data_IF_122703909969
#
_entry.id   IF_122703909969
#
_cell.length_a   1.000
_cell.length_b   1.000
_cell.length_c   1.000
_cell.angle_alpha   90.00
_cell.angle_beta   90.00
_cell.angle_gamma   90.00
#
_symmetry.space_group_name_H-M   'P 1'
#
loop_
_entity.id
_entity.type
_entity.pdbx_description
1 polymer ?
#
# COMPACT_ATOMS: atom_id res chain seq x y z
N UNK A 1 12.72 12.01 4.89
CA UNK A 1 11.43 11.09 4.67
C UNK A 1 10.63 11.02 5.68
N UNK A 2 9.03 11.12 5.85
CA UNK A 2 8.15 10.87 6.56
C UNK A 2 7.06 9.95 6.49
N UNK A 3 6.87 8.92 7.80
CA UNK A 3 6.66 8.02 7.50
C UNK A 3 5.33 7.51 8.38
N UNK A 4 4.25 8.99 8.38
CA UNK A 4 3.43 9.25 10.17
C UNK A 4 1.84 9.12 9.38
N UNK A 5 1.14 9.42 10.69
CA UNK A 5 -0.33 9.25 9.84
C UNK A 5 -0.27 10.55 9.16
N UNK A 6 -2.04 10.39 8.72
CA UNK A 6 -2.12 11.65 7.43
C UNK A 6 -2.89 12.73 8.43
N UNK A 7 -3.01 13.79 7.57
CA UNK A 7 -3.88 14.95 8.19
C UNK A 7 -3.31 15.94 8.75
N UNK A 8 -3.69 16.42 9.41
CA UNK A 8 -2.80 17.49 10.47
C UNK A 8 -1.31 17.08 10.84
N UNK A 9 -1.08 15.73 11.66
CA UNK A 9 0.52 15.59 11.92
C UNK A 9 1.67 16.07 10.67
N UNK A 10 1.05 15.52 9.66
CA UNK A 10 1.81 15.90 8.46
C UNK A 10 2.23 17.12 8.49
N UNK A 11 1.41 18.28 8.52
CA UNK A 11 1.00 19.53 8.44
C UNK A 11 2.06 20.32 9.34
N UNK A 12 1.92 19.87 10.69
CA UNK A 12 2.48 19.97 11.71
C UNK A 12 4.22 19.75 11.66
N UNK A 13 3.90 18.51 11.16
CA UNK A 13 5.84 18.23 10.70
C UNK A 13 6.57 18.92 9.57
N UNK A 14 6.00 19.31 8.22
CA UNK A 14 6.59 20.02 7.78
C UNK A 14 6.65 21.12 8.55
N UNK A 15 5.47 22.15 9.13
CA UNK A 15 6.11 23.43 10.21
C UNK A 15 7.43 23.18 10.68
N UNK A 16 7.79 22.04 10.96
CA UNK A 16 8.54 21.74 11.92
C UNK A 16 10.00 21.58 11.53
N UNK A 17 9.85 21.27 10.07
CA UNK A 17 11.47 21.21 9.61
C UNK A 17 11.55 22.00 8.50
N UNK A 18 10.59 22.21 8.22
CA UNK A 18 10.89 23.74 6.98
C UNK A 18 12.15 24.95 7.91
N UNK A 19 12.21 24.89 9.26
CA UNK A 19 13.68 26.12 9.60
C UNK A 19 14.51 25.40 9.63
N UNK A 20 15.02 24.34 9.17
CA UNK A 20 15.90 23.13 8.78
C UNK A 20 16.57 22.79 7.96
N UNK A 21 15.59 22.90 6.97
CA UNK A 21 15.95 22.72 5.40
C UNK A 21 16.30 23.99 4.53
N UNK A 22 16.97 23.91 3.47
CA UNK A 22 17.34 24.97 2.78
C UNK A 22 17.09 24.77 1.43
N UNK A 23 16.41 25.90 0.54
CA UNK A 23 16.64 26.04 -0.51
C UNK A 23 17.07 24.98 -1.40
N UNK A 24 15.95 23.83 -2.10
CA UNK A 24 16.21 22.55 -3.22
C UNK A 24 16.19 21.37 -2.46
N UNK A 25 15.73 21.65 -1.08
CA UNK A 25 15.96 20.07 -0.40
C UNK A 25 14.59 19.44 -0.52
N UNK A 26 14.30 17.85 -0.16
CA UNK A 26 12.90 17.38 -1.01
C UNK A 26 12.46 16.42 0.34
N UNK A 27 11.57 17.01 1.02
CA UNK A 27 10.45 16.49 1.75
C UNK A 27 9.97 15.35 1.29
N UNK A 28 9.92 13.83 1.16
CA UNK A 28 8.90 12.85 0.90
C UNK A 28 8.32 12.62 2.14
N UNK A 29 6.94 12.33 1.71
CA UNK A 29 5.89 12.12 2.56
C UNK A 29 5.32 10.52 1.89
N UNK A 30 6.13 9.51 2.54
CA UNK A 30 5.39 7.91 2.27
C UNK A 30 4.84 7.83 3.15
N UNK A 31 3.13 8.30 3.87
CA UNK A 31 1.98 8.33 4.51
C UNK A 31 1.12 7.76 3.71
N UNK A 32 -0.21 7.91 4.11
CA UNK A 32 -1.18 7.73 3.44
C UNK A 32 -2.10 8.67 3.51
N UNK A 33 -1.48 9.33 2.47
CA UNK A 33 -2.16 10.91 3.19
C UNK A 33 -3.46 11.30 1.76
N UNK A 34 -4.13 12.19 2.17
CA UNK A 34 -4.95 12.36 0.82
C UNK A 34 -4.30 13.13 -0.23
N UNK A 35 -4.37 12.94 -1.48
CA UNK A 35 -3.84 13.32 -2.61
C UNK A 35 -3.93 14.60 -2.90
N UNK A 36 -5.63 15.35 -2.09
CA UNK A 36 -5.58 16.60 -2.59
C UNK A 36 -4.90 17.45 -1.44
N UNK A 37 -4.66 17.10 -0.39
CA UNK A 37 -3.52 17.69 0.91
C UNK A 37 -2.34 17.74 -0.11
N UNK A 38 -1.86 16.33 -0.33
CA UNK A 38 -0.37 16.66 -1.23
C UNK A 38 -0.58 17.78 -2.22
N UNK A 39 -1.46 17.62 -3.02
CA UNK A 39 -1.71 18.63 -4.04
C UNK A 39 -1.20 20.18 -3.73
N UNK A 40 -2.26 20.77 -2.21
CA UNK A 40 -1.74 21.58 -1.10
C UNK A 40 -0.45 21.59 -1.27
N UNK A 41 0.34 20.47 -0.31
CA UNK A 41 1.26 20.47 0.05
C UNK A 41 2.44 20.53 -0.79
N UNK A 42 2.61 20.33 -1.83
CA UNK A 42 3.35 20.29 -2.69
C UNK A 42 3.59 22.00 -2.89
N UNK A 43 2.35 23.18 -2.97
CA UNK A 43 2.38 24.77 -3.88
C UNK A 43 2.72 25.31 -2.44
N UNK A 44 2.52 25.04 -1.71
CA UNK A 44 2.73 25.25 0.22
C UNK A 44 4.73 25.34 0.02
N UNK A 45 5.02 24.10 0.10
CA UNK A 45 6.55 24.10 0.06
C UNK A 45 7.64 24.60 -1.17
N UNK A 46 6.88 24.47 -2.32
CA UNK A 46 7.58 24.88 -3.22
C UNK A 46 7.74 26.33 -3.64
N UNK A 47 6.79 27.10 -2.94
CA UNK A 47 6.55 28.72 -2.87
C UNK A 47 7.66 28.94 -1.55
N UNK A 48 8.14 28.20 -0.69
CA UNK A 48 9.54 28.26 0.17
C UNK A 48 10.92 27.67 -0.01
N UNK A 49 10.88 27.79 -1.74
CA UNK A 49 11.96 27.25 -2.53
C UNK A 49 12.51 25.86 -2.01
N UNK A 50 11.57 24.61 -1.25
CA UNK A 50 11.85 23.41 -1.11
C UNK A 50 11.29 22.18 -2.24
N UNK A 51 10.97 21.19 -2.15
CA UNK A 51 10.60 20.30 -3.20
C UNK A 51 9.67 18.97 -2.30
N UNK A 52 9.06 18.66 -2.69
CA UNK A 52 7.79 17.87 -2.44
C UNK A 52 7.41 16.67 -2.93
N UNK A 53 7.72 15.54 -2.42
CA UNK A 53 7.11 14.05 -3.28
C UNK A 53 6.16 13.32 -2.25
N UNK A 54 5.29 13.14 -3.06
CA UNK A 54 3.65 11.83 -2.30
C UNK A 54 4.06 11.16 -2.43
N UNK A 55 4.67 10.12 -1.71
CA UNK A 55 4.58 9.23 -2.38
C UNK A 55 3.96 7.69 -2.03
N UNK A 56 3.07 6.96 -2.44
CA UNK A 56 1.98 5.61 -2.49
C UNK A 56 3.08 4.33 -2.15
N UNK A 57 2.99 3.85 -1.08
CA UNK A 57 3.52 2.59 -0.92
C UNK A 57 3.01 1.65 -0.05
N UNK A 58 3.03 0.26 -1.18
CA UNK A 58 2.45 -0.73 -0.98
C UNK A 58 2.98 -1.55 -0.49
N UNK A 59 2.69 -3.01 -0.27
CA UNK A 59 3.61 -3.98 0.25
C UNK A 59 3.39 -4.73 2.29
N UNK A 60 2.65 -4.06 2.81
CA UNK A 60 3.00 -4.05 3.95
C UNK A 60 4.41 -4.00 4.99
N UNK A 61 3.92 -5.06 6.30
CA UNK A 61 4.90 -5.62 6.62
C UNK A 61 6.37 -6.00 5.91
N UNK A 62 5.79 -7.14 5.43
CA UNK A 62 6.97 -8.17 4.61
C UNK A 62 7.71 -6.47 3.35
N UNK A 63 6.64 -6.05 2.65
CA UNK A 63 7.23 -5.28 1.69
C UNK A 63 7.65 -4.13 2.57
N UNK A 64 7.93 -3.72 3.62
CA UNK A 64 8.83 -2.82 4.59
C UNK A 64 10.39 -3.80 4.38
N UNK A 65 9.89 -5.40 4.60
CA UNK A 65 11.82 -5.89 4.77
C UNK A 65 11.96 -6.17 3.64
N UNK A 66 11.31 -6.90 2.32
CA UNK A 66 11.62 -7.14 0.94
C UNK A 66 11.36 -6.02 0.16
N UNK A 67 10.84 -5.01 -0.14
CA UNK A 67 10.74 -3.93 -0.79
C UNK A 67 9.61 -4.05 -1.60
N UNK A 68 9.42 -2.91 -1.31
CA UNK A 68 7.40 -2.22 -1.47
C UNK A 68 7.54 -1.79 -2.92
N UNK A 69 6.15 -1.61 -3.29
CA UNK A 69 5.75 -1.03 -4.41
C UNK A 69 5.69 0.43 -4.07
N UNK A 70 6.56 1.27 -4.82
CA UNK A 70 6.65 3.03 -4.76
C UNK A 70 5.86 3.93 -5.88
N UNK A 71 5.05 4.66 -5.23
CA UNK A 71 4.12 5.46 -6.47
C UNK A 71 4.64 7.09 -6.14
N UNK A 72 5.73 7.48 -6.37
CA UNK A 72 6.28 8.36 -6.27
C UNK A 72 5.55 9.74 -7.25
N UNK A 73 5.29 10.75 -6.38
CA UNK A 73 5.01 12.04 -7.93
C UNK A 73 5.34 13.37 -6.67
N UNK A 74 4.78 14.08 -7.26
CA UNK A 74 4.80 15.68 -6.50
C UNK A 74 5.63 17.09 -7.11
N UNK A 75 6.73 17.75 -6.70
CA UNK A 75 7.66 18.33 -7.47
C UNK A 75 8.53 17.63 -8.74
N UNK A 76 8.34 18.14 -9.78
CA UNK A 76 8.70 17.65 -11.14
C UNK A 76 10.58 17.48 -10.85
N UNK A 77 11.20 18.32 -10.14
CA UNK A 77 12.35 18.72 -10.15
C UNK A 77 12.83 17.70 -9.06
N UNK A 78 12.02 17.00 -8.06
CA UNK A 78 12.20 16.60 -6.57
C UNK A 78 12.74 14.89 -7.43
N UNK A 79 12.37 14.52 -8.38
CA UNK A 79 12.30 13.31 -9.14
C UNK A 79 13.94 13.16 -9.42
N UNK A 80 14.85 13.83 -10.22
CA UNK A 80 15.92 13.35 -10.64
C UNK A 80 17.08 13.14 -8.98
N UNK A 81 16.57 13.94 -8.24
CA UNK A 81 17.11 13.86 -6.74
C UNK A 81 17.18 12.40 -5.72
N UNK A 82 15.97 12.00 -6.03
CA UNK A 82 15.32 10.97 -5.11
C UNK A 82 15.46 9.55 -5.51
N UNK A 83 15.08 9.56 -7.44
CA UNK A 83 15.07 8.33 -7.80
C UNK A 83 15.70 6.98 -7.30
N UNK A 84 17.08 7.12 -7.38
CA UNK A 84 17.85 6.60 -7.06
C UNK A 84 17.93 5.58 -5.56
N UNK A 85 17.55 6.26 -4.87
CA UNK A 85 16.87 6.17 -3.44
C UNK A 85 16.16 5.38 -3.31
N UNK A 86 14.62 6.10 -4.13
CA UNK A 86 13.27 5.45 -4.19
C UNK A 86 13.40 3.68 -5.20
N UNK A 87 13.80 3.78 -6.21
CA UNK A 87 14.28 2.60 -7.04
C UNK A 87 14.96 1.84 -6.37
N UNK A 88 16.01 2.56 -5.18
CA UNK A 88 16.80 1.35 -4.81
C UNK A 88 15.76 0.73 -3.73
N UNK A 89 15.54 0.97 -2.67
CA UNK A 89 14.46 0.46 -1.82
C UNK A 89 13.54 -0.21 -2.53
N UNK A 90 12.72 -0.21 -3.36
CA UNK A 90 11.66 -0.64 -4.29
C UNK A 90 11.53 -1.98 -4.36
N UNK A 91 10.69 -2.86 -4.54
CA UNK A 91 10.56 -4.21 -5.01
C UNK A 91 10.97 -4.48 -6.34
N UNK A 92 11.82 -5.67 -6.72
CA UNK A 92 11.94 -6.19 -7.91
C UNK A 92 11.17 -6.69 -8.78
N UNK A 93 11.18 -7.23 -10.39
CA UNK A 93 10.81 -7.92 -10.63
C UNK A 93 12.00 -8.65 -11.10
N UNK A 94 11.36 -9.86 -11.79
CA UNK A 94 12.54 -11.06 -12.19
C UNK A 94 13.82 -10.66 -12.85
N UNK A 95 13.57 -9.54 -13.96
CA UNK A 95 14.63 -8.86 -14.60
C UNK A 95 15.00 -7.72 -14.33
N UNK A 96 14.96 -7.19 -13.03
CA UNK A 96 15.49 -6.13 -11.65
C UNK A 96 14.95 -5.07 -12.11
N UNK A 97 14.04 -4.61 -13.34
CA UNK A 97 13.30 -3.69 -12.86
C UNK A 97 12.29 -3.07 -11.52
N UNK A 98 12.23 -2.05 -11.06
CA UNK A 98 12.08 -1.93 -9.71
C UNK A 98 10.72 -1.86 -10.14
N UNK A 99 9.88 -1.49 -9.01
CA UNK A 99 8.24 -1.46 -8.59
C UNK A 99 7.74 -0.23 -8.39
N UNK A 100 8.73 1.23 -9.00
CA UNK A 100 8.99 2.32 -8.99
C UNK A 100 9.25 3.30 -10.39
N UNK A 101 8.30 3.73 -10.49
CA UNK A 101 8.37 4.93 -11.48
C UNK A 101 7.61 6.11 -11.22
N UNK A 102 8.00 7.49 -11.69
CA UNK A 102 7.56 8.58 -11.25
C UNK A 102 5.92 8.70 -11.66
N UNK A 103 5.15 8.77 -11.04
CA UNK A 103 3.26 9.01 -11.22
C UNK A 103 3.27 10.27 -12.16
N UNK A 104 3.36 11.16 -11.46
CA UNK A 104 3.08 12.72 -11.89
C UNK A 104 3.37 13.48 -10.89
N UNK A 105 3.07 15.05 -10.98
CA UNK A 105 2.98 16.20 -10.83
C UNK A 105 1.92 16.23 -9.49
N UNK A 106 2.19 17.26 -8.05
CA UNK A 106 1.44 17.19 -7.47
C UNK A 106 0.81 16.24 -6.57
N UNK A 107 -0.88 15.74 -6.36
CA UNK A 107 -1.28 14.64 -5.48
C UNK A 107 -0.93 12.91 -6.17
N UNK A 108 -0.37 12.92 -7.46
CA UNK A 108 -0.58 11.92 -8.00
C UNK A 108 -0.13 10.72 -7.45
N UNK A 109 0.94 10.89 -6.88
CA UNK A 109 1.76 9.34 -6.62
C UNK A 109 0.40 8.92 -5.18
N UNK A 110 0.14 10.01 -4.54
CA UNK A 110 -1.05 9.70 -3.56
C UNK A 110 -2.66 8.95 -3.57
N UNK A 111 -2.40 9.56 -5.12
CA UNK A 111 -3.84 9.38 -5.61
C UNK A 111 -3.70 8.03 -6.57
N UNK A 112 -3.44 7.74 -7.15
CA UNK A 112 -2.65 6.27 -7.95
C UNK A 112 -2.79 5.22 -6.50
N UNK A 113 -2.19 5.21 -5.11
CA UNK A 113 -1.70 4.62 -3.76
C UNK A 113 -3.60 4.15 -3.21
N UNK A 114 -4.50 5.74 -3.77
CA UNK A 114 -5.58 5.50 -3.24
C UNK A 114 -6.48 4.95 -4.08
N UNK A 115 -6.07 4.81 -5.19
CA UNK A 115 -7.13 4.10 -6.53
C UNK A 115 -6.83 2.56 -6.17
N UNK A 116 -5.25 2.15 -5.68
CA UNK A 116 -4.79 0.77 -5.72
C UNK A 116 -5.62 0.02 -4.21
N UNK A 117 -5.99 0.83 -3.11
CA UNK A 117 -6.29 0.26 -1.93
C UNK A 117 -7.67 0.20 -2.35
N UNK A 118 -8.45 1.12 -2.96
CA UNK A 118 -9.73 0.66 -3.65
C UNK A 118 -10.31 -0.55 -4.02
N UNK A 119 -9.38 -1.18 -5.52
CA UNK A 119 -9.35 -2.58 -6.13
C UNK A 119 -9.05 -3.37 -5.07
N UNK A 120 -8.18 -3.23 -4.45
CA UNK A 120 -7.55 -4.02 -3.12
C UNK A 120 -8.47 -4.59 -2.52
N UNK A 121 -9.05 -3.42 -2.09
CA UNK A 121 -10.82 -3.45 -1.20
C UNK A 121 -11.23 -4.53 -1.62
N UNK A 122 -11.72 -4.34 -2.64
CA UNK A 122 -12.74 -5.09 -3.55
C UNK A 122 -12.37 -6.19 -3.81
N UNK A 123 -10.95 -7.01 -4.14
CA UNK A 123 -10.32 -7.94 -4.25
C UNK A 123 -10.96 -8.75 -2.96
N UNK A 124 -10.34 -8.40 -1.81
CA UNK A 124 -10.41 -8.93 -0.73
C UNK A 124 -12.20 -9.30 -0.21
N UNK A 125 -12.74 -8.39 -0.65
CA UNK A 125 -13.93 -8.33 -0.31
C UNK A 125 -14.81 -10.17 -1.29
N UNK A 126 -14.08 -10.25 -2.50
CA UNK A 126 -14.49 -11.19 -3.83
C UNK A 126 -13.79 -12.25 -3.02
N UNK A 127 -12.75 -12.46 -2.68
CA UNK A 127 -12.01 -13.40 -1.74
C UNK A 127 -13.07 -14.28 -0.65
N UNK A 128 -13.12 -13.04 0.18
CA UNK A 128 -14.61 -13.07 1.70
C UNK A 128 -15.56 -14.12 0.86
N UNK A 129 -16.62 -13.45 0.16
CA UNK A 129 -17.54 -13.38 -0.36
C UNK A 129 -17.13 -15.82 -1.07
N UNK A 130 -16.40 -15.80 -2.06
CA UNK A 130 -15.83 -16.65 -2.37
C UNK A 130 -15.41 -17.69 -1.14
N UNK A 131 -14.61 -17.56 -0.34
CA UNK A 131 -14.72 -18.29 1.01
C UNK A 131 -15.96 -18.57 1.53
N UNK A 132 -17.01 -17.57 1.67
CA UNK A 132 -17.94 -17.82 2.37
C UNK A 132 -19.34 -19.16 1.78
N UNK A 133 -19.12 -18.60 -0.04
CA UNK A 133 -19.72 -19.77 -0.37
C UNK A 133 -19.22 -21.18 -0.41
N UNK A 134 -17.79 -21.43 -0.66
CA UNK A 134 -17.49 -22.61 -0.72
C UNK A 134 -17.71 -23.21 0.93
N UNK A 135 -17.42 -22.40 2.03
CA UNK A 135 -17.76 -22.56 3.49
C UNK A 135 -19.17 -22.91 3.62
N UNK A 136 -20.00 -22.40 3.27
CA UNK A 136 -21.46 -22.58 3.75
C UNK A 136 -22.32 -23.68 2.56
N UNK A 137 -22.09 -23.25 1.37
CA UNK A 137 -22.68 -23.47 0.52
C UNK A 137 -22.28 -25.20 -0.37
N UNK A 138 -20.93 -24.62 -0.13
CA UNK A 138 -20.45 -26.09 -0.70
C UNK A 138 -20.09 -26.89 0.27
N UNK A 139 -20.19 -26.97 1.70
CA UNK A 139 -19.67 -27.25 3.01
C UNK A 139 -18.74 -27.85 3.15
N UNK A 140 -17.57 -26.88 2.83
CA UNK A 140 -16.03 -28.17 2.59
C UNK A 140 -15.26 -27.16 3.82
N UNK A 141 -14.75 -28.08 3.94
CA UNK A 141 -13.79 -27.65 5.66
C UNK A 141 -12.41 -27.10 4.65
N UNK A 142 -11.77 -26.04 6.05
CA UNK A 142 -10.82 -24.92 5.16
C UNK A 142 -9.61 -25.48 4.71
N UNK A 143 -9.17 -26.88 5.07
CA UNK A 143 -8.24 -27.29 3.66
C UNK A 143 -8.59 -27.44 2.54
N UNK A 144 -10.15 -28.17 2.55
CA UNK A 144 -10.59 -27.76 0.91
C UNK A 144 -10.60 -26.51 0.67
N UNK A 145 -10.96 -25.83 1.14
CA UNK A 145 -10.71 -24.18 0.32
C UNK A 145 -9.50 -23.89 0.64
N UNK A 146 -8.48 -24.33 1.10
CA UNK A 146 -7.47 -23.95 0.93
C UNK A 146 -6.39 -24.33 -0.37
N UNK A 147 -6.98 -25.69 -0.63
CA UNK A 147 -6.72 -26.12 -2.26
C UNK A 147 -7.12 -25.68 -3.24
N UNK A 148 -8.15 -25.37 -3.43
CA UNK A 148 -9.31 -24.50 -4.14
C UNK A 148 -8.39 -22.84 -4.83
N UNK A 149 -8.16 -22.32 -3.35
CA UNK A 149 -7.14 -21.32 -3.83
C UNK A 149 -5.83 -21.36 -3.96
N UNK A 150 -5.38 -22.38 -3.68
CA UNK A 150 -3.61 -22.91 -4.15
C UNK A 150 -3.90 -23.16 -5.59
N UNK A 151 -5.17 -24.20 -5.98
CA UNK A 151 -5.36 -24.26 -7.36
C UNK A 151 -5.71 -23.31 -7.94
N UNK A 152 -6.41 -22.30 -8.05
CA UNK A 152 -6.39 -21.19 -8.50
C UNK A 152 -5.07 -20.51 -8.20
N UNK A 153 -4.74 -19.97 -7.60
CA UNK A 153 -3.23 -19.35 -7.69
C UNK A 153 -1.67 -20.04 -8.25
N UNK A 154 -2.54 -21.29 -9.25
CA UNK A 154 -1.44 -21.58 -10.32
C UNK A 154 -1.84 -21.35 -12.02
N UNK A 155 -2.74 -20.36 -11.99
CA UNK A 155 -3.81 -20.12 -12.90
C UNK A 155 -3.89 -18.48 -13.15
N UNK A 156 -5.26 -18.20 -14.17
CA UNK A 156 -5.36 -17.03 -14.25
C UNK A 156 -5.46 -16.19 -13.39
N UNK A 157 -5.79 -16.23 -11.38
CA UNK A 157 -5.65 -15.55 -10.59
C UNK A 157 -4.62 -16.18 -9.87
N UNK A 158 -3.40 -16.47 -9.95
CA UNK A 158 -1.76 -16.05 -9.42
C UNK A 158 -2.17 -14.62 -9.11
N UNK A 159 -2.21 -14.26 -7.41
CA UNK A 159 -2.12 -13.21 -7.20
C UNK A 159 -1.28 -13.74 -5.58
N UNK A 160 -0.63 -12.88 -5.02
CA UNK A 160 -0.37 -12.47 -3.39
C UNK A 160 -1.52 -12.70 -3.11
N UNK A 161 -2.53 -12.31 -2.54
CA UNK A 161 -3.88 -11.98 -2.16
C UNK A 161 -4.61 -13.61 -2.56
N UNK A 162 -4.58 -14.17 -3.82
CA UNK A 162 -5.03 -15.48 -3.55
C UNK A 162 -4.22 -16.53 -3.11
N UNK A 163 -2.63 -16.41 -3.11
CA UNK A 163 -1.87 -17.04 -2.14
C UNK A 163 -1.85 -17.07 -0.69
N UNK A 164 -1.81 -16.00 -0.08
CA UNK A 164 -1.75 -16.16 1.48
C UNK A 164 -3.08 -16.45 1.97
N UNK A 165 -4.24 -16.40 0.95
CA UNK A 165 -5.78 -16.90 1.76
C UNK A 165 -5.90 -18.67 1.63
N UNK A 166 -4.70 -19.32 0.54
CA UNK A 166 -4.81 -20.46 0.80
C UNK A 166 -3.51 -20.92 1.84
N UNK A 167 -2.94 -19.83 2.51
CA UNK A 167 -2.38 -20.28 4.22
C UNK A 167 -2.56 -19.88 5.23
N UNK A 168 -3.78 -18.95 5.23
CA UNK A 168 -4.29 -18.33 6.12
C UNK A 168 -5.57 -19.56 5.96
N UNK A 169 -5.98 -20.10 5.34
CA UNK A 169 -7.10 -21.50 5.39
C UNK A 169 -6.50 -22.65 6.38
N UNK A 170 -4.83 -22.91 5.88
CA UNK A 170 -4.60 -24.56 6.83
C UNK A 170 -3.93 -23.60 8.47
N UNK A 171 -3.80 -22.49 8.57
CA UNK A 171 -3.43 -21.86 9.96
C UNK A 171 -4.48 -22.73 10.85
N UNK A 172 -3.83 -23.53 11.64
CA UNK A 172 -4.24 -24.37 13.09
C UNK A 172 -3.27 -23.38 14.16
N UNK A 173 -4.84 -23.15 14.97
CA UNK A 173 -4.46 -22.92 16.62
C UNK A 173 -3.66 -23.79 17.44
N UNK A 174 -3.80 -23.73 18.67
CA UNK A 174 -2.62 -24.29 19.56
C UNK A 174 -3.38 -25.32 20.30
N UNK A 175 -4.52 -25.31 20.00
CA UNK A 175 -5.60 -26.97 20.03
C UNK A 175 -6.00 -27.92 18.69
N UNK A 176 -5.28 -27.05 17.87
CA UNK A 176 -5.54 -28.36 16.51
C UNK A 176 -6.96 -27.56 15.74
N UNK A 177 -7.81 -26.79 16.25
CA UNK A 177 -8.71 -26.16 15.59
C UNK A 177 -7.93 -24.78 14.47
N UNK A 178 -8.95 -24.71 13.35
CA UNK A 178 -8.18 -23.51 12.34
C UNK A 178 -8.62 -22.50 13.16
N UNK A 179 -7.56 -21.67 13.04
CA UNK A 179 -7.41 -20.06 13.87
C UNK A 179 -8.49 -19.42 12.77
N UNK A 180 -8.71 -19.51 11.48
CA UNK A 180 -9.65 -18.80 10.93
C UNK A 180 -11.24 -18.82 11.90
N UNK A 181 -11.26 -19.81 12.01
CA UNK A 181 -12.72 -19.58 12.31
C UNK A 181 -13.13 -19.26 13.77
N UNK A 182 -11.68 -18.74 14.72
CA UNK A 182 -11.48 -17.85 15.83
C UNK A 182 -11.41 -16.21 15.57
N UNK A 183 -10.86 -15.89 14.25
CA UNK A 183 -11.24 -14.81 13.35
C UNK A 183 -12.60 -13.77 14.26
N UNK A 184 -12.30 -12.85 14.76
CA UNK A 184 -13.71 -11.98 15.08
C UNK A 184 -14.16 -11.41 13.59
N UNK A 185 -15.16 -11.47 13.04
CA UNK A 185 -15.80 -10.65 11.66
C UNK A 185 -15.82 -9.62 11.71
N UNK A 186 -14.93 -8.42 11.78
CA UNK A 186 -15.12 -6.97 11.70
C UNK A 186 -13.74 -6.59 10.56
N UNK A 187 -14.22 -5.30 10.30
CA UNK A 187 -13.41 -5.41 9.24
C UNK A 187 -12.57 -3.60 9.47
N UNK A 188 -11.63 -3.44 9.39
CA UNK A 188 -11.39 -1.66 9.35
C UNK A 188 -10.38 -0.90 8.59
N UNK A 189 -10.49 -0.06 8.51
CA UNK A 189 -9.78 0.47 7.43
C UNK A 189 -8.83 1.55 7.71
N UNK A 190 -8.12 1.89 7.09
CA UNK A 190 -6.79 3.31 7.46
C UNK A 190 -6.97 4.41 6.85
N UNK A 191 -7.95 4.53 6.50
CA UNK A 191 -8.61 6.00 5.50
C UNK A 191 -8.70 6.27 4.23
N UNK A 192 -7.44 5.50 3.47
CA UNK A 192 -7.28 5.45 1.79
C UNK A 192 -8.64 5.08 1.27
N UNK A 193 -8.93 3.71 1.85
CA UNK A 193 -10.28 2.99 0.75
C UNK A 193 -11.40 3.92 0.72
N UNK A 194 -11.80 4.78 2.30
CA UNK A 194 -13.05 5.82 1.91
C UNK A 194 -13.00 6.91 0.93
N UNK A 195 -11.46 7.30 0.34
CA UNK A 195 -11.92 8.20 -0.37
C UNK A 195 -12.11 7.82 -2.48
N UNK A 196 -12.18 6.46 -2.39
CA UNK A 196 -12.58 5.91 -3.77
C UNK A 196 -13.86 5.62 -3.98
#
# INVERSE_FOLDING_TARGET
MMMIRAGAPVDEMIQELLPHLEPGDVIIDGGNSDFRDTERRVKEVEARGMLYVGTGISGGEIGALTGPSVMPGGSPAAWPLVKDLLQGIAAKLDDGTPCCEWIGSGGAGHYVKMVHNGIEYGDMQLIAESYFMLRKYGQLENDEIADIFAGWNKGELNSYLIGITADICRVRDTDGGYLLDRILDIAGQKGTGKWT
#
